data_IF_938636333671
#
_entry.id   IF_938636333671
#
_cell.length_a   1.000
_cell.length_b   1.000
_cell.length_c   1.000
_cell.angle_alpha   90.00
_cell.angle_beta   90.00
_cell.angle_gamma   90.00
#
_symmetry.space_group_name_H-M   'P 1'
#
loop_
_entity.id
_entity.type
_entity.pdbx_description
1 polymer ?
#
# COMPACT_ATOMS: atom_id res chain seq x y z
N UNK A 1 15.97 -75.54 23.86
CA UNK A 1 15.60 -76.80 23.26
C UNK A 1 14.83 -75.95 22.03
N UNK A 2 15.67 -75.66 21.05
CA UNK A 2 16.07 -76.55 20.00
C UNK A 2 14.74 -76.61 18.96
N UNK A 3 15.35 -76.06 17.35
CA UNK A 3 16.06 -75.69 17.06
C UNK A 3 15.78 -74.95 15.59
N UNK A 4 17.08 -73.70 14.69
CA UNK A 4 17.95 -73.86 14.20
C UNK A 4 17.75 -74.59 13.21
N UNK A 5 17.43 -74.57 11.74
CA UNK A 5 18.87 -73.82 10.88
C UNK A 5 18.59 -73.94 9.14
N UNK A 6 18.81 -73.48 8.30
CA UNK A 6 20.11 -72.60 7.99
C UNK A 6 20.55 -71.94 6.80
N UNK A 7 21.23 -71.15 7.34
CA UNK A 7 22.10 -70.18 5.68
C UNK A 7 23.12 -71.39 5.01
N UNK A 8 23.96 -71.36 3.76
CA UNK A 8 24.65 -70.62 3.54
C UNK A 8 25.39 -70.29 1.75
N UNK A 9 25.42 -68.79 2.15
CA UNK A 9 27.03 -68.22 1.17
C UNK A 9 27.51 -68.82 -0.60
N UNK A 10 28.12 -67.20 -0.79
CA UNK A 10 28.11 -67.22 -2.25
C UNK A 10 29.59 -67.89 -2.66
N UNK A 11 30.24 -67.93 -3.64
CA UNK A 11 31.02 -66.89 -4.52
C UNK A 11 31.63 -66.97 -6.08
N UNK A 12 31.91 -66.12 -6.57
CA UNK A 12 32.73 -65.56 -7.53
C UNK A 12 33.30 -66.02 -9.27
N UNK A 13 33.20 -65.12 -9.95
CA UNK A 13 33.98 -65.27 -11.16
C UNK A 13 33.64 -65.43 -12.69
N UNK A 14 33.45 -65.13 -13.70
CA UNK A 14 34.74 -64.31 -14.74
C UNK A 14 34.17 -63.85 -16.03
N UNK A 15 34.65 -62.86 -16.38
CA UNK A 15 34.45 -62.75 -17.84
C UNK A 15 34.08 -63.27 -19.18
N UNK A 16 33.35 -62.74 -19.87
CA UNK A 16 33.68 -62.21 -21.36
C UNK A 16 32.66 -61.42 -22.43
N UNK A 17 33.50 -60.53 -23.18
CA UNK A 17 33.11 -59.37 -24.12
C UNK A 17 32.05 -60.19 -25.02
N UNK A 18 31.50 -59.19 -25.49
CA UNK A 18 31.26 -58.29 -26.93
C UNK A 18 29.81 -57.85 -27.24
N UNK A 19 30.13 -56.54 -27.85
CA UNK A 19 29.20 -56.22 -29.41
C UNK A 19 27.69 -56.31 -28.80
N UNK A 20 27.76 -54.22 -28.79
CA UNK A 20 27.25 -53.41 -30.17
C UNK A 20 25.86 -53.04 -29.99
N UNK A 21 25.27 -52.17 -29.71
CA UNK A 21 24.25 -51.32 -30.32
C UNK A 21 23.99 -50.01 -30.20
N UNK A 22 25.19 -49.10 -30.15
CA UNK A 22 24.57 -47.87 -30.27
C UNK A 22 23.46 -47.15 -30.62
N UNK A 23 21.82 -46.97 -30.41
CA UNK A 23 21.02 -46.17 -30.41
C UNK A 23 21.10 -44.45 -29.70
N UNK A 24 21.37 -43.67 -30.92
CA UNK A 24 21.44 -42.21 -30.47
C UNK A 24 19.59 -41.79 -30.22
N UNK A 25 19.62 -42.02 -28.46
CA UNK A 25 18.93 -41.03 -28.19
C UNK A 25 19.15 -39.08 -27.85
N UNK A 26 18.67 -38.33 -29.45
CA UNK A 26 18.61 -37.45 -29.65
C UNK A 26 17.70 -36.61 -28.74
N UNK A 27 18.53 -36.14 -27.40
CA UNK A 27 18.16 -34.93 -26.30
C UNK A 27 17.28 -33.83 -26.81
N UNK A 28 16.04 -33.97 -27.06
CA UNK A 28 14.84 -32.93 -27.19
C UNK A 28 15.49 -31.58 -26.54
N UNK A 29 16.33 -31.10 -26.79
CA UNK A 29 16.16 -29.48 -25.89
C UNK A 29 15.35 -28.55 -26.27
N UNK A 30 14.25 -28.96 -25.13
CA UNK A 30 13.09 -28.37 -24.25
C UNK A 30 13.82 -26.59 -24.31
N UNK A 31 13.83 -25.91 -25.76
CA UNK A 31 13.93 -24.41 -25.50
C UNK A 31 12.59 -23.90 -25.55
N UNK A 32 12.72 -23.45 -24.28
CA UNK A 32 11.39 -22.90 -23.90
C UNK A 32 12.01 -21.27 -24.53
N UNK A 33 10.63 -21.41 -25.49
CA UNK A 33 10.59 -20.01 -25.97
C UNK A 33 10.52 -18.77 -24.92
N UNK A 34 11.41 -17.57 -25.11
CA UNK A 34 10.91 -16.56 -24.20
C UNK A 34 9.79 -15.90 -24.80
N UNK A 35 8.52 -15.68 -24.17
CA UNK A 35 7.42 -15.28 -24.57
C UNK A 35 7.54 -13.58 -25.03
N UNK A 36 7.61 -13.33 -26.33
CA UNK A 36 7.64 -12.37 -26.60
C UNK A 36 6.78 -11.10 -25.82
N UNK A 37 7.11 -9.94 -25.08
CA UNK A 37 6.20 -9.16 -24.81
C UNK A 37 5.22 -8.40 -26.36
N UNK A 38 4.28 -8.31 -25.92
CA UNK A 38 3.31 -7.30 -26.46
C UNK A 38 3.82 -5.73 -26.66
N UNK A 39 3.38 -4.93 -27.79
CA UNK A 39 4.29 -3.36 -27.72
C UNK A 39 3.52 -3.09 -26.27
N UNK A 40 2.17 -2.84 -26.14
CA UNK A 40 1.73 -2.30 -24.60
C UNK A 40 2.29 -3.34 -23.42
N UNK A 41 2.63 -4.63 -23.34
CA UNK A 41 3.13 -4.66 -22.46
C UNK A 41 4.70 -4.15 -22.40
N UNK A 42 5.12 -3.77 -23.34
CA UNK A 42 6.04 -3.48 -23.20
C UNK A 42 6.45 -1.65 -23.14
N UNK A 43 5.31 -1.16 -23.43
CA UNK A 43 5.13 0.47 -22.94
C UNK A 43 4.60 0.41 -21.42
N UNK A 44 4.37 -0.16 -21.46
CA UNK A 44 3.67 -0.42 -19.30
C UNK A 44 4.63 -0.56 -18.77
N UNK A 45 5.88 -1.61 -19.01
CA UNK A 45 6.89 -2.04 -18.22
C UNK A 45 8.36 -0.57 -18.27
N UNK A 46 8.41 -0.28 -19.43
CA UNK A 46 9.02 1.05 -19.78
C UNK A 46 8.50 2.34 -18.00
N UNK A 47 7.37 2.86 -18.79
CA UNK A 47 6.89 3.63 -18.11
C UNK A 47 6.85 3.39 -16.55
N UNK A 48 6.35 2.31 -15.98
CA UNK A 48 6.35 1.81 -14.82
C UNK A 48 7.96 1.67 -14.17
N UNK A 49 8.75 0.78 -14.98
CA UNK A 49 10.05 0.93 -14.01
C UNK A 49 10.53 2.47 -14.12
N UNK A 50 10.48 3.63 -14.76
CA UNK A 50 11.10 4.57 -15.08
C UNK A 50 10.52 5.54 -13.90
N UNK A 51 9.26 5.65 -13.42
CA UNK A 51 8.17 5.79 -12.54
C UNK A 51 8.90 5.23 -11.29
N UNK A 52 9.16 3.67 -11.09
CA UNK A 52 9.63 2.82 -9.93
C UNK A 52 11.29 3.74 -9.69
N UNK A 53 12.26 3.54 -10.48
CA UNK A 53 13.57 4.28 -10.52
C UNK A 53 13.69 5.71 -10.68
N UNK A 54 12.94 6.38 -10.57
CA UNK A 54 13.06 8.13 -11.05
C UNK A 54 13.96 8.50 -9.79
N UNK A 55 14.15 8.42 -8.79
CA UNK A 55 15.07 8.52 -7.52
C UNK A 55 16.55 8.08 -7.81
N UNK A 56 16.73 7.07 -8.83
CA UNK A 56 18.16 6.17 -9.21
C UNK A 56 18.65 7.06 -10.18
N UNK A 57 18.25 7.49 -11.07
CA UNK A 57 18.36 8.61 -11.80
C UNK A 57 19.44 9.48 -12.29
N UNK A 58 19.77 9.95 -10.50
CA UNK A 58 21.25 10.70 -10.25
C UNK A 58 21.94 10.01 -10.13
N UNK A 59 22.18 8.83 -9.72
CA UNK A 59 23.34 8.22 -9.68
C UNK A 59 23.73 7.02 -10.39
N UNK A 60 23.31 6.61 -11.68
CA UNK A 60 23.38 5.99 -12.49
C UNK A 60 24.31 6.65 -13.50
N UNK A 61 25.29 6.95 -13.86
CA UNK A 61 26.53 7.29 -14.83
C UNK A 61 26.96 6.05 -15.42
N UNK A 62 26.40 4.32 -15.23
CA UNK A 62 26.61 3.03 -15.49
C UNK A 62 25.69 1.87 -16.04
N UNK A 63 24.55 2.57 -16.40
CA UNK A 63 23.79 1.84 -17.76
C UNK A 63 23.99 2.56 -18.95
N UNK A 64 25.17 1.92 -19.71
CA UNK A 64 25.33 1.36 -20.50
C UNK A 64 23.96 1.50 -21.50
N UNK A 65 23.39 2.05 -21.97
CA UNK A 65 22.58 1.59 -23.13
C UNK A 65 23.48 0.84 -24.71
N UNK A 66 23.09 -0.64 -24.36
CA UNK A 66 23.92 -1.27 -26.07
C UNK A 66 22.82 -1.26 -26.83
N UNK A 67 22.76 -0.39 -27.31
CA UNK A 67 22.02 -0.23 -28.94
C UNK A 67 22.45 -1.62 -29.61
N UNK A 68 21.72 -2.81 -30.32
CA UNK A 68 22.64 -3.24 -31.33
C UNK A 68 22.48 -3.15 -32.45
N UNK A 69 22.96 -3.56 -33.62
CA UNK A 69 22.99 -3.36 -34.90
C UNK A 69 21.25 -3.48 -35.67
N UNK A 70 20.20 -3.18 -35.05
CA UNK A 70 18.85 -3.29 -35.45
C UNK A 70 18.23 -2.28 -34.59
N UNK A 71 18.68 -1.93 -33.81
CA UNK A 71 18.10 -0.72 -33.04
C UNK A 71 17.73 -0.30 -31.80
N UNK A 72 17.56 -2.17 -31.19
CA UNK A 72 17.45 -2.55 -30.12
C UNK A 72 17.29 -2.47 -28.53
N UNK A 73 17.50 -1.63 -27.95
CA UNK A 73 18.06 -0.80 -26.34
C UNK A 73 17.87 -2.31 -25.87
N UNK A 74 18.95 -2.63 -25.32
CA UNK A 74 19.01 -3.53 -24.03
C UNK A 74 19.34 -3.21 -23.08
N UNK A 75 18.49 -3.49 -21.87
CA UNK A 75 18.58 -3.20 -20.71
C UNK A 75 19.40 -4.09 -19.67
N UNK A 76 20.95 -4.44 -19.27
CA UNK A 76 21.38 -5.27 -18.36
C UNK A 76 21.31 -5.40 -17.01
N UNK A 77 19.85 -5.36 -17.01
CA UNK A 77 19.32 -5.58 -15.96
C UNK A 77 19.04 -6.74 -15.75
N UNK A 78 18.97 -7.93 -15.34
CA UNK A 78 18.40 -9.48 -15.18
C UNK A 78 16.62 -9.24 -14.83
N UNK A 79 15.92 -8.75 -15.92
CA UNK A 79 14.68 -8.33 -15.95
C UNK A 79 13.62 -8.64 -14.54
N UNK A 80 14.33 -7.52 -13.91
CA UNK A 80 13.33 -8.31 -12.38
C UNK A 80 12.49 -7.48 -12.19
N UNK A 81 11.64 -8.66 -11.69
CA UNK A 81 10.30 -8.31 -11.62
C UNK A 81 9.74 -7.84 -11.00
N UNK A 82 9.21 -6.76 -11.19
CA UNK A 82 8.61 -5.55 -10.42
C UNK A 82 7.70 -6.63 -9.48
N UNK A 83 7.66 -6.23 -8.18
CA UNK A 83 6.35 -6.86 -7.17
C UNK A 83 5.43 -5.34 -6.75
N UNK A 84 4.65 -5.21 -6.56
CA UNK A 84 3.77 -4.35 -6.32
C UNK A 84 2.90 -5.02 -4.49
N UNK A 85 2.19 -4.03 -3.78
CA UNK A 85 1.56 -4.24 -3.12
C UNK A 85 0.44 -2.84 -2.30
N UNK A 86 -0.94 -2.43 -3.21
CA UNK A 86 -0.83 -1.79 -2.93
C UNK A 86 -2.44 -1.48 -1.84
N UNK A 87 -2.03 -2.26 -0.93
CA UNK A 87 -3.28 -2.01 0.63
C UNK A 87 -2.12 -3.11 1.33
N UNK A 88 -1.92 -2.71 2.44
CA UNK A 88 -1.68 -2.87 3.77
C UNK A 88 -1.91 -2.16 5.30
N UNK A 89 -1.78 -2.78 6.31
CA UNK A 89 -1.73 -2.12 7.67
C UNK A 89 -0.60 -2.36 8.38
N UNK A 90 -0.80 -1.30 9.52
CA UNK A 90 0.54 -1.29 10.14
C UNK A 90 -0.08 -1.16 11.66
N UNK A 91 0.69 -1.01 12.47
CA UNK A 91 -0.04 -0.83 14.38
C UNK A 91 -0.01 0.54 14.42
N UNK A 92 -0.36 1.36 13.08
CA UNK A 92 -1.20 2.96 13.60
C UNK A 92 -2.41 2.71 13.55
N UNK A 93 -3.46 1.14 12.67
CA UNK A 93 -4.40 0.71 12.62
C UNK A 93 -4.71 -0.20 13.37
N UNK A 94 -4.82 -1.20 12.41
CA UNK A 94 -4.93 -2.46 13.42
C UNK A 94 -4.13 -3.89 12.49
N UNK A 95 -2.82 -3.31 12.06
CA UNK A 95 -1.95 -4.05 11.84
C UNK A 95 -1.19 -4.80 13.20
N UNK A 96 -0.22 -5.88 12.88
CA UNK A 96 0.73 -6.35 13.52
C UNK A 96 1.93 -5.33 13.81
N UNK A 97 2.35 -4.87 12.89
CA UNK A 97 4.26 -4.66 12.46
C UNK A 97 4.02 -3.19 12.44
N UNK A 98 5.15 -2.60 12.80
CA UNK A 98 5.12 -1.34 12.37
C UNK A 98 5.89 -1.03 11.48
N UNK A 99 5.05 0.22 10.51
CA UNK A 99 5.75 0.68 9.43
C UNK A 99 7.08 0.18 8.65
N UNK A 100 7.97 0.51 9.72
CA UNK A 100 9.37 -0.45 9.55
C UNK A 100 9.46 -1.26 9.46
N UNK A 101 9.09 -2.42 10.10
CA UNK A 101 8.81 -4.17 10.15
C UNK A 101 7.69 -4.27 9.04
N UNK A 102 6.91 -4.02 8.70
CA UNK A 102 6.12 -4.12 7.15
C UNK A 102 6.98 -4.00 6.04
N UNK A 103 8.05 -3.28 6.14
CA UNK A 103 8.78 -2.37 4.70
C UNK A 103 9.41 -3.42 4.65
N UNK A 104 10.37 -3.61 5.37
CA UNK A 104 11.06 -4.58 6.31
C UNK A 104 10.90 -6.45 5.18
N UNK A 105 9.80 -6.36 5.44
CA UNK A 105 9.00 -7.61 5.07
C UNK A 105 8.65 -7.79 3.50
N UNK A 106 8.57 -6.57 3.22
CA UNK A 106 7.93 -6.44 1.99
C UNK A 106 9.24 -6.56 1.15
N UNK A 107 10.26 -5.78 1.76
CA UNK A 107 11.86 -5.88 0.75
C UNK A 107 12.18 -7.68 0.48
N UNK A 108 11.66 -8.23 1.94
CA UNK A 108 12.22 -9.64 1.73
C UNK A 108 11.31 -10.69 0.88
N UNK A 109 10.35 -9.86 0.51
CA UNK A 109 9.18 -10.72 -0.46
C UNK A 109 9.67 -9.79 -2.38
N UNK A 110 10.36 -8.84 -2.03
CA UNK A 110 11.00 -8.25 -3.61
C UNK A 110 10.09 -7.51 -3.83
N UNK A 111 9.57 -6.72 -2.95
CA UNK A 111 7.99 -5.73 -3.35
C UNK A 111 8.95 -4.47 -3.22
N UNK A 112 8.68 -3.35 -4.67
CA UNK A 112 9.42 -2.57 -5.41
C UNK A 112 8.40 -1.00 -5.04
N UNK A 113 7.06 -1.15 -4.68
CA UNK A 113 6.21 -0.07 -4.40
C UNK A 113 5.40 -0.35 -3.47
N UNK A 114 4.80 -0.41 -2.52
CA UNK A 114 3.96 -1.10 -1.52
C UNK A 114 3.31 0.62 -1.11
N UNK A 115 2.17 0.76 -1.20
CA UNK A 115 0.81 1.56 -0.51
C UNK A 115 0.67 1.30 0.40
N UNK A 116 0.97 2.47 2.30
CA UNK A 116 0.93 1.71 3.17
C UNK A 116 -0.88 2.34 3.56
N UNK A 117 -2.05 1.51 4.10
CA UNK A 117 -3.37 2.27 3.68
C UNK A 117 -4.04 1.78 5.01
N UNK A 118 -3.09 2.54 6.11
CA UNK A 118 -3.47 2.24 7.38
C UNK A 118 -5.26 2.76 7.59
N UNK A 119 -6.24 1.73 8.60
CA UNK A 119 -7.44 2.35 8.94
C UNK A 119 -7.79 3.76 9.25
N UNK A 120 -7.81 4.77 8.49
CA UNK A 120 -8.80 6.46 8.81
C UNK A 120 -7.17 7.09 8.91
N UNK A 121 -6.26 7.12 9.08
CA UNK A 121 -4.76 7.18 9.52
C UNK A 121 -3.76 7.35 8.37
N UNK A 122 -3.34 8.67 8.54
CA UNK A 122 -1.85 8.68 7.71
C UNK A 122 -0.70 8.56 8.71
N UNK A 123 -0.76 8.47 9.79
CA UNK A 123 0.06 8.93 10.77
C UNK A 123 1.12 7.45 10.75
N UNK A 124 1.27 6.76 10.23
CA UNK A 124 2.36 5.51 9.73
C UNK A 124 3.16 5.83 8.22
N UNK A 125 2.69 6.91 7.41
CA UNK A 125 3.61 7.10 6.23
C UNK A 125 4.87 7.37 6.26
N UNK A 126 4.80 8.61 7.40
CA UNK A 126 6.48 9.18 7.71
C UNK A 126 7.79 8.27 7.74
N UNK A 127 6.97 7.27 9.00
CA UNK A 127 8.13 6.00 9.18
C UNK A 127 8.09 5.29 7.92
N UNK A 128 7.36 4.41 7.17
CA UNK A 128 7.07 3.53 6.28
C UNK A 128 7.85 4.28 5.21
N UNK A 129 8.23 5.93 4.68
CA UNK A 129 8.94 6.43 4.41
C UNK A 129 10.56 6.10 4.39
N UNK A 130 10.88 6.57 5.65
CA UNK A 130 11.68 6.12 6.09
C UNK A 130 12.79 5.03 5.63
N UNK A 131 11.85 4.22 6.76
CA UNK A 131 12.26 2.56 6.25
C UNK A 131 12.35 2.11 5.04
N UNK A 132 11.40 2.46 4.24
CA UNK A 132 11.98 2.47 2.71
C UNK A 132 12.77 3.19 1.40
N UNK A 133 13.59 4.17 2.33
CA UNK A 133 14.75 4.53 1.69
C UNK A 133 16.21 3.94 1.79
N UNK A 134 16.16 3.01 2.68
CA UNK A 134 16.87 2.05 3.32
C UNK A 134 16.93 1.39 1.83
N UNK A 135 15.49 -0.08 1.60
CA UNK A 135 15.70 -0.74 0.81
C UNK A 135 15.09 -0.06 -0.66
N UNK A 136 15.09 0.92 -0.86
CA UNK A 136 14.91 0.70 -2.20
C UNK A 136 13.36 0.77 -2.39
N UNK A 137 12.89 1.08 -2.00
CA UNK A 137 11.04 0.64 -1.95
C UNK A 137 10.71 2.04 -2.24
N UNK A 138 9.47 2.47 -2.90
CA UNK A 138 8.58 3.37 -3.09
C UNK A 138 7.43 3.35 -2.45
N UNK A 139 6.94 4.19 -1.42
CA UNK A 139 6.01 4.45 -1.13
C UNK A 139 5.05 5.11 -1.70
N UNK A 140 3.76 4.80 -1.75
CA UNK A 140 2.59 5.43 -1.98
C UNK A 140 2.00 5.69 -0.72
N UNK A 141 1.67 6.91 0.01
CA UNK A 141 1.14 7.13 0.90
C UNK A 141 -0.47 7.12 0.79
N UNK A 142 -0.85 6.48 1.41
CA UNK A 142 -2.67 5.83 1.32
C UNK A 142 -3.01 5.59 2.37
N UNK A 143 -4.53 5.78 2.61
CA UNK A 143 -5.70 5.59 3.65
C UNK A 143 -6.20 4.72 3.57
N UNK A 144 -6.54 3.60 4.20
CA UNK A 144 -8.02 3.14 3.77
C UNK A 144 -9.12 3.78 4.86
N UNK A 145 -10.32 4.41 4.01
CA UNK A 145 -11.18 5.20 4.91
C UNK A 145 -12.12 4.24 4.93
N UNK A 146 -12.97 4.59 6.18
CA UNK A 146 -14.03 3.65 6.46
C UNK A 146 -15.10 4.57 6.34
N UNK A 147 -16.04 3.84 5.60
CA UNK A 147 -17.62 4.75 5.10
C UNK A 147 -18.82 3.35 5.19
N UNK A 148 -19.50 4.27 4.76
CA UNK A 148 -20.80 3.46 4.90
C UNK A 148 -21.58 4.05 3.57
N UNK A 149 -22.32 3.13 2.88
CA UNK A 149 -23.63 2.83 1.71
C UNK A 149 -24.49 2.86 2.13
N UNK A 150 -25.35 3.66 1.98
CA UNK A 150 -26.94 3.61 2.04
C UNK A 150 -27.89 3.28 0.88
N UNK A 151 -28.31 2.20 0.02
CA UNK A 151 -28.96 1.53 -0.74
C UNK A 151 -30.54 2.96 -0.82
N UNK A 152 -30.42 3.40 -2.33
CA UNK A 152 -31.43 4.32 -2.28
C UNK A 152 -33.15 3.02 -2.44
N UNK A 153 -34.09 3.29 -1.39
CA UNK A 153 -35.08 2.39 -1.67
C UNK A 153 -35.27 1.24 -0.90
N UNK A 154 -34.32 0.61 -0.08
CA UNK A 154 -34.76 -0.36 1.09
C UNK A 154 -34.42 0.41 2.01
N UNK A 155 -35.66 0.40 3.39
CA UNK A 155 -35.39 0.87 4.90
C UNK A 155 -34.42 0.00 5.38
N UNK A 156 -33.52 0.99 5.60
CA UNK A 156 -32.42 0.27 6.71
C UNK A 156 -31.28 -0.17 6.54
N UNK A 157 -31.04 -1.07 6.06
CA UNK A 157 -29.21 -1.50 5.85
C UNK A 157 -28.68 -0.26 5.34
N UNK A 158 -27.61 -0.16 6.01
CA UNK A 158 -26.53 0.66 6.29
C UNK A 158 -25.39 -0.76 5.53
N UNK A 159 -24.73 -0.39 4.75
CA UNK A 159 -23.53 -1.29 4.63
C UNK A 159 -21.77 -0.81 4.61
N UNK A 160 -21.23 -1.05 5.39
CA UNK A 160 -19.75 -1.06 5.56
C UNK A 160 -19.21 -1.14 4.20
N UNK A 161 -18.46 -0.26 3.81
CA UNK A 161 -18.20 0.04 2.68
C UNK A 161 -15.85 0.62 2.85
N UNK A 162 -15.07 0.02 2.02
CA UNK A 162 -13.93 0.77 2.26
C UNK A 162 -13.63 1.35 1.06
N UNK A 163 -12.64 2.52 1.28
CA UNK A 163 -12.17 3.45 0.14
C UNK A 163 -10.97 3.56 0.44
N UNK A 164 -9.82 3.05 -0.56
CA UNK A 164 -8.94 3.04 -0.46
C UNK A 164 -8.56 5.04 -1.25
N UNK A 165 -7.29 5.67 -0.58
CA UNK A 165 -7.16 7.18 -1.13
C UNK A 165 -5.70 6.81 -1.32
N UNK A 166 -5.09 7.13 -2.66
CA UNK A 166 -3.60 6.93 -2.59
C UNK A 166 -3.28 8.60 -3.60
N UNK A 167 -2.21 8.88 -2.41
CA UNK A 167 -1.72 10.40 -2.80
C UNK A 167 -0.48 10.78 -3.70
N UNK A 168 -0.05 11.84 -3.63
CA UNK A 168 1.22 12.21 -3.53
C UNK A 168 2.11 12.34 -2.93
N UNK A 169 3.50 11.91 -2.74
CA UNK A 169 4.53 11.90 -1.85
C UNK A 169 4.58 13.01 -0.84
N UNK A 170 3.58 14.51 -1.24
CA UNK A 170 3.46 14.90 -0.50
C UNK A 170 2.08 15.70 0.45
N UNK A 171 1.73 14.27 -0.03
CA UNK A 171 0.13 14.13 0.80
C UNK A 171 -0.93 15.10 -0.17
N UNK A 172 -2.11 14.91 1.09
CA UNK A 172 -2.96 15.78 0.40
C UNK A 172 -2.95 17.02 -0.10
N UNK A 173 -3.64 17.88 -0.87
CA UNK A 173 -3.49 18.93 -0.92
C UNK A 173 -4.11 19.86 0.26
N UNK A 174 -5.04 19.65 0.85
CA UNK A 174 -6.27 20.05 1.79
C UNK A 174 -6.66 19.11 2.81
N UNK A 175 -5.15 18.65 3.44
CA UNK A 175 -4.88 17.92 4.92
C UNK A 175 -6.03 18.28 5.79
N UNK A 176 -6.09 19.42 6.25
CA UNK A 176 -6.91 19.79 7.41
C UNK A 176 -7.90 19.31 7.20
N UNK A 177 -8.84 19.13 6.31
CA UNK A 177 -9.93 18.96 5.59
C UNK A 177 -10.21 17.33 5.77
N UNK A 178 -9.38 16.66 5.06
CA UNK A 178 -9.35 15.04 5.08
C UNK A 178 -8.96 14.98 7.03
N UNK A 179 -8.12 15.18 7.30
CA UNK A 179 -7.69 14.61 8.65
C UNK A 179 -8.94 15.34 9.94
N UNK A 180 -9.90 16.15 9.49
CA UNK A 180 -11.12 16.58 10.04
C UNK A 180 -11.81 15.27 10.04
N UNK A 181 -11.85 14.69 8.94
CA UNK A 181 -12.55 14.00 8.38
C UNK A 181 -12.19 12.25 8.84
N UNK A 182 -10.86 12.20 9.06
CA UNK A 182 -10.48 10.61 9.28
C UNK A 182 -10.57 10.81 11.11
N UNK A 183 -10.37 11.78 12.30
CA UNK A 183 -10.72 12.07 12.95
C UNK A 183 -12.04 12.14 13.66
N UNK A 184 -12.96 11.93 12.48
CA UNK A 184 -14.38 11.91 12.92
C UNK A 184 -14.60 10.77 13.22
N UNK A 185 -14.05 9.91 12.38
CA UNK A 185 -14.26 8.16 12.03
C UNK A 185 -13.36 7.52 13.19
N UNK A 186 -12.36 7.91 13.20
CA UNK A 186 -11.69 7.71 14.84
C UNK A 186 -12.37 7.56 16.42
N UNK A 187 -12.89 8.97 16.39
CA UNK A 187 -13.60 9.34 17.62
C UNK A 187 -14.83 8.32 17.74
N UNK A 188 -15.83 8.21 16.17
CA UNK A 188 -16.75 6.99 16.11
C UNK A 188 -16.21 5.30 17.06
N UNK A 189 -15.46 5.30 16.10
CA UNK A 189 -14.62 3.93 16.26
C UNK A 189 -14.58 3.75 17.73
N UNK A 190 -14.09 4.78 18.58
CA UNK A 190 -13.92 4.79 19.85
C UNK A 190 -14.92 4.53 20.24
N UNK A 191 -16.09 5.29 20.62
CA UNK A 191 -17.52 5.59 20.71
C UNK A 191 -17.50 3.89 20.88
N UNK A 192 -17.66 3.65 19.63
CA UNK A 192 -18.11 2.31 19.33
C UNK A 192 -17.83 1.16 20.24
N UNK A 193 -16.28 1.02 20.11
CA UNK A 193 -15.45 -0.05 20.98
C UNK A 193 -16.15 -0.04 22.60
N UNK A 194 -16.04 1.73 23.30
CA UNK A 194 -16.45 1.68 24.49
C UNK A 194 -18.46 0.50 24.37
N UNK A 195 -18.44 0.88 23.61
CA UNK A 195 -20.50 0.49 23.58
C UNK A 195 -20.22 -1.11 23.42
N UNK A 196 -18.82 -1.76 22.28
CA UNK A 196 -18.85 -3.16 22.66
C UNK A 196 -18.22 -3.67 23.80
N UNK A 197 -17.99 -3.14 24.68
CA UNK A 197 -17.14 -3.42 26.04
C UNK A 197 -18.44 -3.55 26.78
N UNK A 198 -19.24 -2.80 26.98
CA UNK A 198 -20.01 -2.35 27.83
C UNK A 198 -21.27 -3.46 27.65
N UNK A 199 -20.90 -4.11 26.44
CA UNK A 199 -22.23 -5.66 26.36
C UNK A 199 -21.70 -6.65 26.14
N UNK A 200 -20.14 -6.73 25.86
CA UNK A 200 -19.25 -7.96 26.73
C UNK A 200 -19.62 -8.13 28.16
N UNK A 201 -19.79 -6.74 29.35
CA UNK A 201 -19.33 -7.27 30.39
C UNK A 201 -20.79 -7.48 30.60
N UNK A 202 -21.72 -7.07 29.93
CA UNK A 202 -23.48 -7.70 30.37
C UNK A 202 -23.63 -8.75 30.23
N UNK A 203 -23.18 -9.20 28.83
CA UNK A 203 -22.87 -10.73 28.81
C UNK A 203 -22.12 -11.20 29.32
N UNK A 204 -21.50 -11.02 30.48
CA UNK A 204 -20.37 -11.81 31.79
C UNK A 204 -19.47 -12.24 31.00
N UNK A 205 -18.73 -11.27 30.04
CA UNK A 205 -17.26 -11.59 29.60
C UNK A 205 -16.88 -10.31 29.51
N UNK A 206 -16.47 -10.03 31.11
CA UNK A 206 -15.43 -8.91 31.63
C UNK A 206 -14.66 -8.47 30.92
N UNK A 207 -14.28 -6.76 30.48
CA UNK A 207 -13.15 -6.49 29.87
C UNK A 207 -12.77 -5.42 30.77
N UNK A 208 -11.46 -5.32 30.43
CA UNK A 208 -11.06 -3.60 31.26
C UNK A 208 -10.58 -2.71 29.65
N UNK A 209 -11.17 -1.93 29.86
CA UNK A 209 -10.86 -0.37 29.17
C UNK A 209 -9.40 -0.73 28.65
N UNK A 210 -8.79 0.21 29.37
CA UNK A 210 -7.34 0.23 29.79
C UNK A 210 -6.26 -0.91 29.11
N UNK A 211 -7.33 -2.09 28.91
CA UNK A 211 -6.07 -3.40 28.42
C UNK A 211 -6.69 -3.11 26.51
N UNK A 212 -7.84 -2.81 26.40
CA UNK A 212 -8.26 -2.65 25.15
C UNK A 212 -7.00 -1.53 24.35
N UNK A 213 -7.26 -0.59 24.97
CA UNK A 213 -6.24 0.22 24.71
C UNK A 213 -4.66 0.33 24.31
N UNK A 214 -4.60 -0.87 25.37
CA UNK A 214 -2.88 -1.11 25.50
C UNK A 214 -2.74 -1.98 23.82
N UNK A 215 -3.88 -2.86 23.67
CA UNK A 215 -4.09 -3.43 22.37
C UNK A 215 -3.77 -2.62 20.88
N UNK A 216 -4.34 -1.94 21.54
CA UNK A 216 -4.59 -0.65 20.23
C UNK A 216 -3.22 0.03 20.36
N UNK A 217 -2.38 0.63 21.03
CA UNK A 217 -1.38 1.11 20.64
C UNK A 217 -1.85 2.57 21.33
N UNK A 218 -0.66 3.28 21.06
CA UNK A 218 -0.81 4.94 21.82
C UNK A 218 -1.56 5.62 20.71
N UNK A 219 -2.52 6.49 20.80
CA UNK A 219 -2.88 7.40 19.92
C UNK A 219 -3.96 6.65 18.51
N UNK A 220 -3.93 5.08 18.92
CA UNK A 220 -4.92 4.46 18.19
C UNK A 220 -5.87 4.67 18.41
N UNK A 221 -6.94 4.49 17.34
CA UNK A 221 -8.82 4.31 17.79
C UNK A 221 -8.98 2.70 17.87
N UNK A 222 -9.50 2.51 18.92
CA UNK A 222 -9.79 0.61 18.80
C UNK A 222 -11.29 0.91 18.13
N UNK A 223 -10.68 -0.45 16.85
CA UNK A 223 -11.46 -0.95 16.23
C UNK A 223 -12.15 -2.91 17.31
N UNK A 224 -12.81 -3.50 16.12
CA UNK A 224 -13.96 -4.65 16.66
C UNK A 224 -12.34 -5.85 16.75
N UNK A 225 -11.35 -5.23 15.80
CA UNK A 225 -10.19 -6.15 16.12
C UNK A 225 -9.68 -6.28 17.11
N UNK A 226 -9.23 -5.15 17.66
CA UNK A 226 -8.80 -4.75 19.07
C UNK A 226 -9.48 -5.34 20.13
N UNK A 227 -10.80 -5.59 19.97
CA UNK A 227 -11.76 -6.04 20.70
C UNK A 227 -11.76 -7.83 21.15
N UNK A 228 -11.72 -7.79 19.95
CA UNK A 228 -11.45 -9.67 19.42
C UNK A 228 -10.53 -9.99 19.94
N UNK A 229 -9.20 -9.40 20.21
CA UNK A 229 -7.88 -9.72 20.71
C UNK A 229 -8.33 -9.78 22.18
N UNK A 230 -8.74 -8.85 22.85
CA UNK A 230 -8.84 -8.74 24.14
C UNK A 230 -10.11 -9.81 24.92
N UNK A 231 -10.54 -10.29 23.70
CA UNK A 231 -11.17 -11.60 24.36
C UNK A 231 -10.62 -12.57 24.19
N UNK A 232 -9.56 -12.82 23.36
CA UNK A 232 -8.32 -13.39 23.17
C UNK A 232 -7.48 -14.01 24.11
N UNK A 233 -7.15 -12.49 24.54
CA UNK A 233 -5.90 -12.45 25.90
C UNK A 233 -6.79 -12.70 26.80
N UNK A 234 -8.09 -12.48 27.14
CA UNK A 234 -8.62 -12.90 28.08
C UNK A 234 -9.28 -14.15 28.81
N UNK A 235 -9.15 -15.10 27.54
CA UNK A 235 -9.26 -16.25 27.31
C UNK A 235 -11.09 -17.10 27.31
N UNK A 236 -11.92 -15.49 26.84
CA UNK A 236 -13.01 -15.91 26.87
C UNK A 236 -13.30 -16.79 24.76
N UNK A 237 -12.40 -16.57 24.32
CA UNK A 237 -12.57 -17.00 22.82
C UNK A 237 -11.27 -17.54 22.97
N UNK A 238 -11.14 -18.92 22.34
CA UNK A 238 -9.72 -19.30 21.75
C UNK A 238 -9.32 -19.01 20.42
N UNK A 239 -9.89 -17.97 19.33
CA UNK A 239 -9.21 -17.38 18.55
C UNK A 239 -10.15 -15.95 17.98
N UNK A 240 -9.66 -15.24 17.12
CA UNK A 240 -10.11 -14.54 16.31
C UNK A 240 -11.05 -14.50 15.52
N UNK A 241 -11.69 -15.66 15.04
CA UNK A 241 -12.41 -16.10 14.09
C UNK A 241 -13.78 -16.33 15.28
N UNK A 242 -13.48 -17.16 16.09
CA UNK A 242 -14.52 -17.47 17.36
C UNK A 242 -15.02 -16.09 17.71
N UNK A 243 -14.21 -15.01 17.89
CA UNK A 243 -14.30 -13.80 18.73
C UNK A 243 -15.49 -12.80 17.75
N UNK A 244 -15.44 -13.33 16.19
CA UNK A 244 -16.11 -12.42 15.35
C UNK A 244 -17.65 -13.42 15.17
N UNK A 245 -17.24 -14.52 14.72
CA UNK A 245 -18.69 -15.40 14.67
C UNK A 245 -19.91 -14.77 16.13
N UNK A 246 -18.86 -15.18 16.89
CA UNK A 246 -19.92 -15.44 18.36
C UNK A 246 -20.61 -13.72 18.35
N UNK A 247 -20.34 -12.81 18.86
CA UNK A 247 -20.07 -11.67 19.51
C UNK A 247 -19.97 -10.52 18.67
N UNK A 248 -19.08 -10.55 17.86
CA UNK A 248 -18.74 -9.33 17.21
C UNK A 248 -19.23 -9.29 15.40
N UNK A 249 -19.73 -9.74 15.13
CA UNK A 249 -20.29 -10.43 13.02
C UNK A 249 -21.17 -9.31 13.67
N UNK A 250 -21.60 -8.83 12.40
CA UNK A 250 -22.62 -7.76 12.18
C UNK A 250 -24.09 -7.85 12.40
N UNK A 251 -24.74 -6.96 13.43
CA UNK A 251 -25.89 -7.27 14.06
C UNK A 251 -25.90 -8.52 15.42
N UNK A 252 -24.69 -8.88 15.23
CA UNK A 252 -24.23 -10.13 17.06
C UNK A 252 -24.12 -9.18 18.10
N UNK A 253 -24.10 -9.96 19.01
CA UNK A 253 -24.75 -9.46 20.49
C UNK A 253 -23.86 -8.19 20.95
N UNK A 254 -22.53 -8.55 20.75
CA UNK A 254 -21.25 -7.33 21.03
C UNK A 254 -21.84 -6.19 20.15
N UNK A 255 -22.08 -6.12 18.82
CA UNK A 255 -21.99 -5.41 18.10
C UNK A 255 -22.29 -3.91 18.19
N UNK A 256 -21.99 -3.28 17.78
CA UNK A 256 -22.37 -1.56 17.98
C UNK A 256 -21.90 -1.17 16.46
N UNK A 257 -22.83 -0.06 15.99
CA UNK A 257 -22.43 0.72 14.76
C UNK A 257 -21.71 2.20 15.07
N UNK A 258 -21.05 2.63 14.24
CA UNK A 258 -20.14 3.32 14.31
C UNK A 258 -20.27 5.33 13.59
N UNK A 259 -20.40 5.78 13.46
CA UNK A 259 -20.33 7.26 12.62
C UNK A 259 -19.40 7.35 11.80
N UNK A 260 -19.48 6.88 10.54
CA UNK A 260 -18.38 6.69 9.95
C UNK A 260 -19.07 7.28 8.68
N UNK A 261 -18.99 8.00 7.66
CA UNK A 261 -19.27 9.14 6.51
C UNK A 261 -20.40 8.19 5.36
N UNK A 262 -20.79 9.03 4.95
CA UNK A 262 -21.12 8.50 3.24
C UNK A 262 -20.70 8.03 2.68
N UNK A 263 -20.24 7.16 1.78
CA UNK A 263 -19.06 6.47 1.24
C UNK A 263 -19.01 7.72 -0.45
N UNK A 264 -19.78 7.99 -0.67
CA UNK A 264 -19.92 9.00 -2.04
C UNK A 264 -19.03 10.64 -1.23
N UNK A 265 -19.54 10.83 -0.82
CA UNK A 265 -19.02 11.83 0.47
C UNK A 265 -17.24 11.58 0.30
N UNK A 266 -17.18 10.51 1.36
CA UNK A 266 -15.20 10.32 1.54
C UNK A 266 -15.17 10.13 0.14
N UNK A 267 -15.65 10.16 -1.11
CA UNK A 267 -15.04 9.36 -2.22
C UNK A 267 -14.56 10.99 -3.00
N UNK A 268 -15.72 12.11 -3.11
CA UNK A 268 -15.27 13.42 -3.56
C UNK A 268 -14.65 14.13 -2.67
N UNK A 269 -14.27 13.97 -1.18
CA UNK A 269 -13.02 14.42 -0.23
C UNK A 269 -11.89 14.20 -0.71
N UNK A 270 -11.88 12.57 -1.02
CA UNK A 270 -10.27 12.24 -1.53
C UNK A 270 -9.82 12.53 -2.79
N UNK A 271 -10.99 12.72 -4.25
CA UNK A 271 -10.70 13.61 -5.20
C UNK A 271 -10.38 15.33 -4.93
N UNK A 272 -11.18 15.88 -4.26
CA UNK A 272 -10.76 17.16 -3.62
C UNK A 272 -9.72 17.37 -2.83
N UNK A 273 -9.35 16.39 -2.32
CA UNK A 273 -7.72 16.58 -1.69
C UNK A 273 -6.63 16.00 -2.73
N UNK A 274 -6.82 15.92 -3.97
CA UNK A 274 -5.63 15.37 -4.73
C UNK A 274 -5.41 13.88 -4.47
N UNK A 275 -6.46 13.08 -4.13
CA UNK A 275 -6.28 11.95 -4.02
C UNK A 275 -6.70 10.86 -4.79
N UNK A 276 -6.05 9.59 -5.36
CA UNK A 276 -7.14 8.62 -6.34
C UNK A 276 -8.11 7.75 -5.51
N UNK A 277 -9.24 7.99 -5.83
CA UNK A 277 -10.16 7.20 -5.21
C UNK A 277 -10.58 5.88 -5.67
N UNK A 278 -10.24 4.59 -4.17
CA UNK A 278 -10.37 3.30 -5.19
C UNK A 278 -10.86 2.40 -4.47
N UNK A 279 -12.18 1.55 -4.73
CA UNK A 279 -12.83 0.56 -4.06
C UNK A 279 -12.27 -0.68 -3.35
N UNK A 280 -11.98 -0.97 -1.91
CA UNK A 280 -11.40 -1.70 -1.50
C UNK A 280 -12.31 -3.13 -1.45
N UNK A 281 -11.78 -4.16 -1.82
CA UNK A 281 -12.29 -5.73 -1.17
C UNK A 281 -13.71 -5.71 -1.68
N UNK A 282 -14.04 -5.17 -2.85
CA UNK A 282 -15.62 -5.25 -3.27
C UNK A 282 -16.40 -6.80 -3.16
N UNK A 283 -15.59 -8.07 -2.86
CA UNK A 283 -15.98 -9.46 -2.59
C UNK A 283 -16.54 -9.42 -1.45
N UNK A 284 -16.06 -8.25 -0.01
CA UNK A 284 -16.77 -8.12 1.22
C UNK A 284 -18.69 -7.85 0.96
N UNK A 285 -18.47 -7.03 -0.53
CA UNK A 285 -19.88 -6.44 -0.05
C UNK A 285 -20.88 -7.13 -0.20
N UNK A 286 -22.55 -6.89 0.10
CA UNK A 286 -23.63 -7.44 -0.37
C UNK A 286 -24.23 -7.06 -1.48
N UNK A 287 -23.80 -6.14 -2.01
CA UNK A 287 -24.27 -5.43 -3.54
C UNK A 287 -23.39 -4.75 -4.26
N UNK A 288 -22.25 -4.98 -4.41
CA UNK A 288 -21.15 -4.29 -5.05
C UNK A 288 -21.91 -3.62 -6.38
N UNK A 289 -22.60 -4.08 -6.95
CA UNK A 289 -23.26 -3.48 -8.26
C UNK A 289 -23.56 -2.00 -7.79
N UNK A 290 -24.39 -2.10 -6.91
CA UNK A 290 -25.28 -0.86 -6.40
C UNK A 290 -24.19 0.13 -6.30
N UNK A 291 -23.48 -0.22 -5.25
CA UNK A 291 -22.10 1.00 -4.95
C UNK A 291 -20.90 1.13 -5.91
N UNK A 292 -20.40 0.45 -6.77
CA UNK A 292 -19.99 0.36 -7.82
C UNK A 292 -20.59 1.51 -8.59
N UNK A 293 -21.85 1.77 -9.21
CA UNK A 293 -22.43 2.70 -10.24
C UNK A 293 -22.15 4.17 -9.22
N UNK A 294 -22.87 3.93 -7.80
CA UNK A 294 -22.62 5.36 -7.33
C UNK A 294 -21.58 5.45 -7.03
N UNK A 295 -20.75 5.11 -6.13
CA UNK A 295 -19.49 5.90 -6.25
C UNK A 295 -18.31 5.74 -7.48
N UNK A 296 -18.39 5.43 -8.66
CA UNK A 296 -17.99 5.98 -9.86
C UNK A 296 -18.99 7.46 -10.27
N UNK A 297 -20.28 7.28 -10.09
CA UNK A 297 -20.69 8.81 -10.52
C UNK A 297 -20.15 9.86 -9.30
N UNK A 298 -20.02 9.42 -8.09
CA UNK A 298 -18.96 10.56 -7.13
C UNK A 298 -17.32 10.56 -7.17
N UNK A 299 -16.94 9.91 -7.98
CA UNK A 299 -15.54 10.06 -9.10
C UNK A 299 -14.91 9.09 -8.16
N UNK A 300 -15.16 7.72 -8.45
CA UNK A 300 -14.48 6.51 -7.94
C UNK A 300 -13.38 6.67 -9.28
N UNK A 301 -11.93 6.25 -9.08
CA UNK A 301 -11.20 6.24 -10.11
C UNK A 301 -11.09 4.45 -10.01
N UNK A 302 -10.74 3.59 -9.41
CA UNK A 302 -10.46 2.04 -9.09
C UNK A 302 -10.86 1.80 -8.44
N UNK A 303 -10.86 -0.14 -8.60
CA UNK A 303 -11.54 -1.13 -7.80
C UNK A 303 -10.47 -2.11 -7.27
N UNK A 304 -10.30 -2.82 -6.69
CA UNK A 304 -9.50 -3.55 -6.00
C UNK A 304 -10.17 -5.27 -7.39
N UNK A 305 -9.44 -5.67 -8.15
CA UNK A 305 -10.16 -6.91 -8.65
C UNK A 305 -8.65 -8.30 -8.43
N UNK A 306 -7.60 -7.64 -8.02
CA UNK A 306 -6.80 -8.97 -7.65
C UNK A 306 -6.68 -8.99 -6.43
N UNK A 307 -6.44 -10.42 -6.15
CA UNK A 307 -5.85 -10.87 -5.11
C UNK A 307 -5.00 -12.24 -5.27
N UNK A 308 -4.18 -12.65 -4.32
CA UNK A 308 -3.12 -13.79 -3.66
C UNK A 308 -3.75 -14.65 -4.92
N UNK A 309 -4.97 -15.09 -4.77
CA UNK A 309 -5.54 -16.22 -5.36
C UNK A 309 -5.93 -15.77 -6.93
N UNK A 310 -5.73 -14.63 -7.58
CA UNK A 310 -5.60 -14.56 -8.58
C UNK A 310 -6.28 -13.09 -8.92
N UNK A 311 -6.87 -12.59 -10.11
CA UNK A 311 -7.52 -12.09 -10.72
C UNK A 311 -9.35 -12.07 -10.91
N UNK A 312 -10.24 -11.52 -10.03
CA UNK A 312 -11.35 -12.23 -10.10
C UNK A 312 -12.09 -11.64 -11.28
N UNK A 313 -12.65 -12.42 -11.98
CA UNK A 313 -13.19 -12.17 -13.30
C UNK A 313 -14.42 -10.88 -13.18
N UNK A 314 -15.49 -10.95 -12.42
CA UNK A 314 -16.70 -10.72 -12.01
C UNK A 314 -16.38 -9.00 -12.01
N UNK A 315 -15.20 -8.94 -11.00
CA UNK A 315 -14.94 -7.18 -10.49
C UNK A 315 -14.21 -6.79 -11.72
N UNK A 316 -13.26 -7.54 -12.45
CA UNK A 316 -12.76 -7.22 -14.01
C UNK A 316 -13.47 -6.18 -14.92
N UNK A 317 -14.61 -7.37 -14.93
CA UNK A 317 -15.50 -6.85 -16.02
C UNK A 317 -16.37 -5.84 -15.42
N UNK A 318 -16.83 -6.00 -13.97
CA UNK A 318 -17.35 -4.52 -13.68
C UNK A 318 -16.23 -3.21 -13.29
N UNK A 319 -15.14 -3.34 -13.76
CA UNK A 319 -14.15 -2.34 -13.70
C UNK A 319 -14.59 -2.13 -15.27
N UNK A 320 -14.13 -2.45 -16.34
CA UNK A 320 -14.45 -2.60 -17.70
C UNK A 320 -15.67 -1.82 -17.93
N UNK A 321 -16.69 -2.38 -17.74
CA UNK A 321 -18.12 -1.33 -17.55
C UNK A 321 -17.86 0.01 -17.12
N UNK A 322 -17.35 0.35 -15.64
CA UNK A 322 -17.41 1.67 -15.49
C UNK A 322 -16.20 1.90 -15.83
N UNK A 323 -15.17 2.14 -16.25
CA UNK A 323 -14.35 2.60 -16.87
C UNK A 323 -13.08 2.52 -15.73
N UNK A 324 -13.08 2.02 -14.93
CA UNK A 324 -12.30 1.99 -13.97
C UNK A 324 -10.66 1.14 -13.52
N UNK A 325 -9.76 2.02 -13.01
CA UNK A 325 -8.52 1.01 -13.15
C UNK A 325 -8.45 -0.02 -12.06
N UNK A 326 -7.93 -1.35 -12.45
CA UNK A 326 -7.86 -2.60 -11.69
C UNK A 326 -6.68 -2.54 -11.00
N UNK A 327 -6.71 -2.47 -9.76
CA UNK A 327 -6.13 -2.61 -8.88
C UNK A 327 -5.91 -4.06 -7.82
N UNK A 328 -4.72 -4.45 -6.42
CA UNK A 328 -4.80 -5.23 -5.86
C UNK A 328 -3.74 -4.92 -5.05
N UNK A 329 -3.98 -5.13 -3.90
CA UNK A 329 -2.87 -5.20 -3.38
C UNK A 329 -3.60 -6.72 -1.72
N UNK A 330 -2.59 -6.70 -0.96
CA UNK A 330 -2.43 -7.88 0.26
C UNK A 330 -3.90 -8.24 1.69
N UNK A 331 -4.12 -6.63 1.77
CA UNK A 331 -4.58 -6.57 2.95
C UNK A 331 -4.03 -6.97 4.17
N UNK A 332 -2.81 -7.20 4.17
CA UNK A 332 -2.18 -7.87 5.04
C UNK A 332 -1.99 -6.79 6.11
N UNK A 333 -2.07 -7.35 7.50
CA UNK A 333 -1.95 -6.80 8.60
C UNK A 333 -0.74 -7.83 9.60
N UNK A 334 -0.71 -9.12 9.26
CA UNK A 334 0.40 -9.20 9.55
C UNK A 334 -0.29 -10.30 11.16
N UNK A 335 -1.53 -10.81 10.75
CA UNK A 335 -1.63 -12.21 11.75
C UNK A 335 -0.90 -13.54 11.50
N UNK A 336 -0.30 -13.86 12.24
CA UNK A 336 0.38 -15.08 12.19
C UNK A 336 -0.25 -16.09 12.13
N UNK A 337 -1.53 -16.34 10.92
CA UNK A 337 -2.18 -17.01 10.44
C UNK A 337 -1.61 -17.89 9.50
N UNK A 338 -2.04 -19.17 9.17
CA UNK A 338 -1.58 -19.46 7.76
C UNK A 338 -2.58 -19.07 6.87
N UNK A 339 -3.28 -18.19 6.72
CA UNK A 339 -4.26 -17.56 6.05
C UNK A 339 -4.46 -16.02 5.11
N UNK A 340 -3.55 -15.16 5.87
CA UNK A 340 -3.36 -14.45 5.00
C UNK A 340 -2.62 -14.33 4.28
N UNK A 341 -2.91 -13.44 3.09
CA UNK A 341 -2.13 -12.82 2.05
C UNK A 341 -1.04 -12.43 2.25
N UNK A 342 0.64 -12.76 2.41
CA UNK A 342 1.61 -12.23 2.19
C UNK A 342 1.74 -10.96 1.40
N UNK A 343 2.66 -9.63 2.13
CA UNK A 343 2.88 -8.67 1.08
C UNK A 343 3.89 -9.04 -0.01
N UNK A 344 3.02 -8.51 -1.12
CA UNK A 344 3.56 -8.49 -2.25
C UNK A 344 3.40 -9.99 -3.13
N UNK A 345 2.41 -11.21 -2.81
CA UNK A 345 1.80 -11.98 -2.69
C UNK A 345 0.90 -11.98 -3.85
N UNK A 346 -0.16 -10.57 -4.33
CA UNK A 346 -1.17 -10.27 -5.25
C UNK A 346 0.17 -10.13 -6.28
N UNK A 347 -0.06 -11.16 -7.47
CA UNK A 347 0.52 -10.93 -8.77
C UNK A 347 -0.17 -9.89 -9.64
N UNK A 348 0.04 -8.46 -9.18
CA UNK A 348 -0.39 -7.53 -10.16
C UNK A 348 0.09 -6.77 -11.53
N UNK A 349 -0.23 -7.24 -12.56
CA UNK A 349 0.41 -6.75 -13.93
C UNK A 349 0.89 -5.60 -13.91
N UNK A 350 1.35 -5.67 -14.49
CA UNK A 350 2.58 -4.52 -15.34
C UNK A 350 1.74 -3.11 -15.95
N UNK A 351 0.55 -4.09 -16.74
CA UNK A 351 -0.32 -2.73 -17.48
C UNK A 351 -1.31 -2.59 -16.28
N UNK A 352 -1.82 -3.03 -15.61
CA UNK A 352 -2.79 -2.70 -14.40
C UNK A 352 -1.87 -1.47 -13.35
N UNK A 353 -0.69 -1.25 -13.44
CA UNK A 353 0.24 -0.04 -12.42
C UNK A 353 0.14 0.83 -13.46
N UNK A 354 0.29 0.61 -14.88
CA UNK A 354 0.55 1.58 -15.76
C UNK A 354 -0.94 2.82 -16.08
N UNK A 355 -2.13 2.14 -16.39
CA UNK A 355 -2.87 2.40 -16.08
C UNK A 355 -3.62 3.29 -15.21
N UNK A 356 -3.42 2.71 -14.00
CA UNK A 356 -3.06 3.49 -12.94
C UNK A 356 -2.26 5.09 -12.88
N UNK A 357 -0.87 4.98 -12.94
CA UNK A 357 -0.28 6.18 -13.39
C UNK A 357 -0.84 6.93 -14.41
N UNK A 358 -1.60 6.58 -15.17
CA UNK A 358 -2.34 7.35 -16.09
C UNK A 358 -3.21 8.22 -15.73
N UNK A 359 -3.70 7.61 -14.67
CA UNK A 359 -4.79 8.54 -13.89
C UNK A 359 -3.94 9.75 -12.15
N UNK A 360 -3.37 8.30 -11.73
CA UNK A 360 -2.69 9.31 -10.24
C UNK A 360 -1.84 10.07 -10.81
N UNK A 361 -1.04 10.24 -11.90
CA UNK A 361 0.45 11.12 -12.22
C UNK A 361 -0.40 12.63 -12.83
N UNK A 362 -1.37 12.62 -13.29
CA UNK A 362 -2.03 14.11 -13.37
C UNK A 362 -2.46 14.91 -12.04
N UNK A 363 -3.10 13.91 -11.71
CA UNK A 363 -3.82 14.39 -9.99
C UNK A 363 -2.75 14.57 -9.19
N UNK A 364 -1.97 13.77 -9.14
CA UNK A 364 -0.42 14.03 -8.20
C UNK A 364 0.42 15.11 -8.33
N UNK A 365 0.16 15.61 -10.24
CA UNK A 365 0.93 16.52 -10.42
C UNK A 365 0.44 17.86 -9.96
N UNK A 366 -1.08 18.00 -10.07
CA UNK A 366 -1.89 18.96 -9.78
C UNK A 366 -2.07 19.46 -8.13
N UNK A 367 -1.97 18.14 -7.35
CA UNK A 367 -1.82 18.07 -5.84
C UNK A 367 -0.22 19.30 -5.68
N UNK A 368 0.71 18.64 -6.10
CA UNK A 368 2.07 18.64 -6.10
C UNK A 368 1.84 20.30 -6.28
N UNK A 369 2.08 20.78 -7.49
CA UNK A 369 1.59 22.14 -7.79
C UNK A 369 0.71 23.22 -6.76
N UNK A 370 -0.44 23.13 -6.81
CA UNK A 370 -1.55 23.24 -5.56
C UNK A 370 -0.35 23.72 -4.37
N UNK A 371 -0.04 23.05 -3.79
CA UNK A 371 0.88 22.31 -2.41
C UNK A 371 2.08 23.38 -2.26
N UNK A 372 2.26 23.91 -3.72
CA UNK A 372 3.57 24.43 -3.98
C UNK A 372 2.90 26.44 -3.93
N UNK A 373 1.70 26.45 -4.67
CA UNK A 373 1.46 27.70 -4.87
C UNK A 373 1.03 27.64 -3.42
N UNK A 374 0.14 27.42 -2.57
CA UNK A 374 0.18 28.00 -0.90
C UNK A 374 1.21 28.33 -0.46
N UNK A 375 2.50 27.49 -0.48
CA UNK A 375 3.14 27.90 0.25
C UNK A 375 4.31 28.92 -0.79
N UNK A 376 4.06 29.50 -1.64
CA UNK A 376 4.62 30.64 -2.88
C UNK A 376 3.67 31.35 -1.87
N UNK A 377 2.17 31.61 -1.42
CA UNK A 377 1.16 33.17 -1.13
C UNK A 377 1.27 33.09 0.20
N UNK A 378 2.27 32.05 1.12
CA UNK A 378 2.07 32.44 2.12
C UNK A 378 3.34 31.35 2.83
N UNK A 379 4.91 31.91 2.73
CA UNK A 379 6.06 31.19 2.93
C UNK A 379 6.46 31.31 4.24
N UNK A 380 5.95 30.38 5.13
CA UNK A 380 5.92 30.11 6.63
C UNK A 380 6.57 28.56 7.01
N UNK A 381 7.21 28.16 8.50
CA UNK A 381 7.78 26.82 8.22
C UNK A 381 6.68 26.09 8.34
N UNK A 382 5.08 26.24 8.62
CA UNK A 382 4.44 25.45 8.86
C UNK A 382 4.03 24.53 7.37
N UNK A 383 3.98 25.59 6.66
CA UNK A 383 3.62 25.39 5.19
C UNK A 383 5.02 24.55 4.16
N UNK A 384 5.98 24.70 4.80
CA UNK A 384 7.51 24.64 4.15
C UNK A 384 7.47 22.74 4.91
N UNK A 385 7.21 22.83 6.10
CA UNK A 385 7.14 21.46 6.82
C UNK A 385 5.91 20.53 6.21
N UNK A 386 4.74 21.25 5.57
CA UNK A 386 3.74 20.53 5.10
C UNK A 386 4.60 19.95 3.58
N UNK A 387 5.12 20.72 2.78
CA UNK A 387 5.80 20.09 1.83
C UNK A 387 6.47 18.84 2.15
N UNK A 388 7.21 19.07 3.41
CA UNK A 388 7.87 17.99 3.65
C UNK A 388 7.71 16.90 4.77
N UNK A 389 6.61 17.00 4.89
CA UNK A 389 5.72 16.02 6.06
C UNK A 389 5.93 14.30 6.23
N UNK A 390 6.26 14.10 4.36
CA UNK A 390 6.66 12.80 4.59
C UNK A 390 8.20 13.01 4.26
N UNK A 391 9.02 13.45 4.10
CA UNK A 391 10.63 13.17 3.26
C UNK A 391 11.27 13.83 4.76
N UNK A 392 10.95 13.95 6.23
CA UNK A 392 11.93 14.15 7.05
C UNK A 392 13.39 13.85 7.39
N UNK A 393 13.97 13.19 6.37
CA UNK A 393 15.49 12.41 6.56
C UNK A 393 16.11 12.35 5.47
N UNK A 394 15.37 12.33 4.29
CA UNK A 394 16.14 12.63 3.01
C UNK A 394 16.81 14.10 3.19
N UNK A 395 16.11 14.48 3.72
CA UNK A 395 16.46 16.11 4.13
C UNK A 395 17.84 16.09 5.26
N UNK A 396 17.52 15.28 6.32
CA UNK A 396 18.68 15.57 7.53
C UNK A 396 19.97 15.40 6.85
N UNK A 397 20.20 14.37 6.20
CA UNK A 397 21.91 14.40 5.00
C UNK A 397 22.37 15.31 4.41
N UNK A 398 21.38 16.38 3.75
CA UNK A 398 21.30 17.17 2.69
C UNK A 398 20.77 18.69 3.19
N UNK A 399 20.29 18.74 4.57
CA UNK A 399 19.86 20.03 4.59
C UNK A 399 20.97 20.88 4.67
N UNK A 400 22.12 20.76 4.96
CA UNK A 400 23.26 21.23 5.49
C UNK A 400 24.04 21.50 3.89
N UNK A 401 23.52 20.93 3.22
CA UNK A 401 23.91 21.05 1.58
C UNK A 401 23.33 21.84 0.74
N UNK A 402 22.26 22.43 1.10
CA UNK A 402 21.19 23.65 0.21
C UNK A 402 21.01 24.65 0.96
N UNK A 403 21.98 26.21 -0.24
CA UNK A 403 21.25 27.06 0.15
C UNK A 403 20.33 28.03 0.98
N UNK A 404 19.35 27.34 -0.08
CA UNK A 404 17.84 28.18 0.15
C UNK A 404 16.99 26.92 0.36
N UNK A 405 15.88 27.35 0.43
CA UNK A 405 14.29 26.37 0.46
C UNK A 405 14.08 25.82 -0.80
N UNK A 406 14.55 26.73 -2.11
CA UNK A 406 14.07 26.74 -3.72
C UNK A 406 15.17 25.73 -3.76
N UNK A 407 15.83 25.58 -3.44
CA UNK A 407 17.21 24.99 -4.11
C UNK A 407 16.96 23.29 -3.50
N UNK A 408 16.15 23.07 -2.47
CA UNK A 408 15.71 22.09 -1.60
C UNK A 408 14.19 21.39 -2.63
N UNK A 409 13.40 22.57 -2.51
CA UNK A 409 12.01 21.91 -3.35
C UNK A 409 12.43 21.76 -4.63
N UNK A 410 13.04 22.09 -5.66
CA UNK A 410 13.70 21.97 -6.56
C UNK A 410 14.74 20.52 -6.90
N UNK A 411 15.55 20.21 -5.67
CA UNK A 411 15.74 18.52 -5.25
C UNK A 411 14.87 17.89 -5.57
N UNK A 412 13.55 17.76 -4.78
CA UNK A 412 12.53 17.21 -4.51
C UNK A 412 11.54 16.88 -5.72
N UNK A 413 11.33 17.86 -6.44
CA UNK A 413 10.60 17.88 -7.39
C UNK A 413 11.29 17.15 -8.18
N UNK A 414 12.84 17.35 -8.36
CA UNK A 414 13.63 16.00 -9.30
C UNK A 414 13.55 14.40 -8.97
N UNK A 415 13.04 14.33 -7.44
CA UNK A 415 12.74 12.99 -7.54
C UNK A 415 11.28 12.43 -7.62
N UNK A 416 10.10 13.69 -7.54
CA UNK A 416 9.02 13.33 -7.69
C UNK A 416 8.25 13.19 -9.22
N UNK A 417 8.88 13.75 -9.65
CA UNK A 417 8.39 14.43 -11.13
C UNK A 417 9.36 13.96 -12.17
N UNK A 418 8.68 13.50 -13.03
CA UNK A 418 9.35 12.61 -14.75
C UNK A 418 10.27 13.87 -15.19
N UNK A 419 10.97 13.97 -16.17
CA UNK A 419 11.55 15.37 -16.83
C UNK A 419 10.02 16.32 -17.56
N UNK A 420 9.35 15.05 -18.18
CA UNK A 420 8.11 15.66 -19.08
C UNK A 420 7.22 16.38 -17.91
N UNK A 421 7.18 16.31 -17.00
CA UNK A 421 6.06 16.93 -16.12
C UNK A 421 6.98 17.92 -15.92
N UNK A 422 8.51 18.02 -15.14
CA UNK A 422 9.13 19.21 -14.64
C UNK A 422 9.36 20.33 -15.98
N UNK A 423 8.83 20.27 -17.11
CA UNK A 423 8.81 21.21 -18.27
C UNK A 423 8.00 21.73 -18.79
N UNK A 424 6.91 21.10 -17.65
CA UNK A 424 5.16 21.67 -17.58
C UNK A 424 4.96 23.36 -17.57
N UNK A 425 4.61 23.98 -18.30
CA UNK A 425 4.57 25.51 -17.93
C UNK A 425 4.29 25.74 -16.90
N UNK A 426 3.24 25.48 -16.08
CA UNK A 426 2.59 25.83 -14.74
C UNK A 426 3.62 25.72 -13.92
N UNK A 427 4.36 24.49 -13.67
CA UNK A 427 5.01 24.15 -12.72
C UNK A 427 6.37 25.58 -12.74
N UNK A 428 7.07 25.42 -14.06
CA UNK A 428 8.32 26.36 -14.68
C UNK A 428 7.54 27.69 -13.60
N UNK A 429 6.28 28.28 -13.97
CA UNK A 429 5.57 29.62 -13.54
C UNK A 429 5.88 29.94 -11.97
N UNK A 430 5.58 28.51 -10.90
CA UNK A 430 5.78 28.27 -9.55
C UNK A 430 6.80 28.68 -9.05
N UNK A 431 8.28 27.98 -9.75
CA UNK A 431 9.47 28.19 -9.71
C UNK A 431 10.43 29.26 -9.57
N UNK A 432 9.48 29.95 -10.94
CA UNK A 432 9.66 31.24 -10.50
C UNK A 432 9.88 32.12 -9.29
N UNK A 433 8.13 31.82 -9.09
CA UNK A 433 8.29 32.76 -7.77
C UNK A 433 8.81 31.93 -6.82
N UNK A 434 9.14 30.74 -6.63
CA UNK A 434 9.88 30.22 -5.30
C UNK A 434 11.46 30.72 -5.33
N UNK A 435 11.94 31.23 -6.44
CA UNK A 435 13.53 31.77 -6.57
C UNK A 435 13.20 33.12 -5.76
N UNK A 436 12.06 33.80 -6.11
CA UNK A 436 11.66 34.99 -5.42
C UNK A 436 11.45 35.33 -4.08
N UNK A 437 11.10 33.65 -3.27
CA UNK A 437 10.42 33.61 -1.94
C UNK A 437 11.69 33.82 -0.78
N UNK A 438 12.43 34.76 -0.39
CA UNK A 438 13.59 34.71 0.54
C UNK A 438 12.94 34.58 2.01
N UNK A 439 13.79 33.25 2.13
CA UNK A 439 13.57 32.78 3.54
C UNK A 439 14.38 32.54 4.43
N UNK A 440 14.68 33.28 5.07
CA UNK A 440 15.73 32.86 6.65
C UNK A 440 15.29 31.96 7.51
N UNK A 441 15.04 30.72 7.37
CA UNK A 441 15.42 29.57 7.76
C UNK A 441 16.41 30.03 9.26
N UNK A 442 15.38 29.87 10.61
CA UNK A 442 16.47 29.42 11.61
C UNK A 442 16.23 28.12 11.56
N UNK A 443 17.86 27.80 12.27
CA UNK A 443 17.98 25.91 12.70
C UNK A 443 17.06 25.75 13.38
N UNK A 444 16.91 24.59 13.74
CA UNK A 444 16.18 23.80 14.41
C UNK A 444 16.79 23.46 15.45
N UNK A 445 16.39 24.01 16.49
CA UNK A 445 17.04 23.82 17.73
C UNK A 445 17.06 21.96 18.21
N UNK A 446 18.38 22.20 18.51
CA UNK A 446 18.60 20.73 19.09
C UNK A 446 18.24 20.12 20.14
N UNK A 447 17.21 19.33 20.66
CA UNK A 447 17.68 18.73 22.00
C UNK A 447 18.26 18.08 22.19
N UNK A 448 19.01 19.15 23.23
CA UNK A 448 19.78 18.84 23.96
C UNK A 448 19.74 18.91 25.60
N UNK A 449 18.38 18.80 26.20
CA UNK A 449 18.28 19.47 27.03
C UNK A 449 16.93 18.50 28.04
N UNK A 450 16.94 17.14 28.51
CA UNK A 450 16.13 16.81 29.51
C UNK A 450 17.03 15.35 29.65
N UNK A 451 17.58 15.29 30.16
CA UNK A 451 18.05 14.38 31.19
C UNK A 451 18.17 15.28 32.46
N UNK A 452 17.92 15.29 33.99
CA UNK A 452 17.87 15.26 35.49
C UNK A 452 16.56 14.84 35.29
#
# INVERSE_FOLDING_TARGET
MLGEKDSPKKPYGTNCSNNGNIKNKKKKKRGGSKRKLSLEQTVAYKSVSEWVFLDNSANSSSAAEIIDDFGVVHWNHPKERLVFDFHCHSIHSDGFLSPTKLVERAHQNGVKVLALTDHDTLSGIPEAQEAAFRFGIKIIPGVEVSTVFYPRGETGSEEPVHILAYYSVCGPTRIEELEKLLLGIRNGRFLRAKSMVSKLNKLKLPLKWEHITKIAGTGVAPGRLHVARALVEAGHVENLKQAFSRYLYDGGPAYSTGSEPNAEEAVELICKTGGVAVLAHPWALKNPVAVIRRLTEAGLHGIETYRSDGKLAVYSDLADAYGLVKLGGSDYHGRDGQHESDLGSVSLPMSSVHEFLKVARPIWFKAIVDILEKYVKDPNDANFHFITKFEKIRLRKSISAFSSASDLINHLLSLWLTKEERLNPELEAIKLKLSAVSVSHAQPETDAARTK
#
